data_IF_846937485415
#
_entry.id   IF_846937485415
#
_cell.length_a   1.000
_cell.length_b   1.000
_cell.length_c   1.000
_cell.angle_alpha   90.00
_cell.angle_beta   90.00
_cell.angle_gamma   90.00
#
_symmetry.space_group_name_H-M   'P 1'
#
loop_
_entity.id
_entity.type
_entity.pdbx_description
1 polymer ?
#
# COMPACT_ATOMS: atom_id res chain seq x y z
N UNK A 1 2.52 -8.46 -7.74
CA UNK A 1 2.52 -9.78 -8.64
C UNK A 1 1.06 -9.65 -9.02
N UNK A 2 0.60 -10.42 -9.92
CA UNK A 2 0.00 -10.10 -11.01
C UNK A 2 -1.42 -11.30 -10.34
N UNK A 3 -1.17 -12.02 -9.31
CA UNK A 3 -2.04 -12.86 -8.83
C UNK A 3 -2.78 -13.66 -9.85
N UNK A 4 -3.99 -14.44 -9.19
CA UNK A 4 -5.08 -15.07 -10.02
C UNK A 4 -4.26 -16.26 -10.81
N UNK A 5 -3.61 -17.30 -10.59
CA UNK A 5 -2.88 -18.22 -10.99
C UNK A 5 -1.72 -17.82 -11.78
N UNK A 6 -1.41 -16.66 -11.63
CA UNK A 6 -0.51 -16.63 -12.47
C UNK A 6 1.43 -16.17 -11.83
N UNK A 7 2.33 -16.63 -12.61
CA UNK A 7 3.84 -16.75 -11.97
C UNK A 7 4.51 -15.16 -12.56
N UNK A 8 4.84 -14.68 -11.52
CA UNK A 8 5.40 -13.33 -11.39
C UNK A 8 7.19 -13.65 -11.58
N UNK A 9 7.91 -13.28 -12.46
CA UNK A 9 9.52 -13.77 -12.57
C UNK A 9 9.62 -12.47 -12.43
N UNK A 10 10.37 -11.81 -10.80
CA UNK A 10 10.96 -10.81 -10.84
C UNK A 10 12.29 -10.46 -9.95
N UNK A 11 12.59 -9.48 -9.98
CA UNK A 11 14.19 -9.28 -9.36
C UNK A 11 14.20 -9.43 -7.98
N UNK A 12 14.90 -10.13 -7.50
CA UNK A 12 14.91 -10.12 -5.82
C UNK A 12 15.56 -8.79 -5.34
N UNK A 13 14.54 -8.39 -4.41
CA UNK A 13 14.78 -6.56 -3.63
C UNK A 13 14.18 -6.04 -4.74
N UNK A 14 13.43 -6.72 -5.71
CA UNK A 14 12.15 -5.44 -6.83
C UNK A 14 10.96 -5.96 -6.14
N UNK A 15 10.14 -4.83 -5.46
CA UNK A 15 8.51 -4.58 -4.79
C UNK A 15 8.02 -3.40 -4.40
N UNK A 16 7.41 -3.07 -5.06
CA UNK A 16 6.35 -2.01 -4.27
C UNK A 16 7.22 -0.46 -3.78
N UNK A 17 7.70 -0.51 -2.47
CA UNK A 17 8.29 -0.32 -1.62
C UNK A 17 9.48 0.04 -2.21
N UNK A 18 10.57 -1.02 -2.62
CA UNK A 18 11.74 -0.01 -3.24
C UNK A 18 12.03 0.87 -4.28
N UNK A 19 10.36 0.84 -5.17
CA UNK A 19 10.01 1.33 -6.11
C UNK A 19 9.92 2.83 -5.56
N UNK A 20 8.79 2.88 -4.54
CA UNK A 20 8.82 4.04 -3.84
C UNK A 20 9.74 4.92 -3.09
N UNK A 21 10.42 4.04 -2.13
CA UNK A 21 11.53 4.22 -1.75
C UNK A 21 12.78 5.33 -2.45
N UNK A 22 13.09 4.74 -3.56
CA UNK A 22 13.55 5.59 -4.69
C UNK A 22 12.81 6.76 -5.50
N UNK A 23 11.49 6.72 -5.52
CA UNK A 23 10.85 8.03 -5.82
C UNK A 23 10.76 9.08 -4.88
N UNK A 24 10.33 8.74 -3.80
CA UNK A 24 10.72 9.55 -2.44
C UNK A 24 11.80 10.46 -2.54
N UNK A 25 12.73 9.94 -2.36
CA UNK A 25 14.19 9.83 -2.30
C UNK A 25 14.57 11.11 -3.61
N UNK A 26 14.18 10.95 -4.97
CA UNK A 26 14.44 11.97 -5.86
C UNK A 26 13.66 12.90 -5.64
N UNK A 27 12.64 12.83 -5.15
CA UNK A 27 11.67 14.14 -4.89
C UNK A 27 12.10 14.53 -3.28
N UNK A 28 12.77 14.23 -2.35
CA UNK A 28 12.93 14.74 -0.99
C UNK A 28 12.31 14.98 0.07
N UNK A 29 11.11 13.72 -0.49
CA UNK A 29 10.12 13.18 0.38
C UNK A 29 10.29 12.30 1.11
N UNK A 30 9.89 12.16 2.70
CA UNK A 30 10.59 11.17 3.43
C UNK A 30 8.98 10.60 3.93
N UNK A 31 9.11 8.79 4.22
CA UNK A 31 8.20 8.11 4.18
C UNK A 31 6.95 8.55 5.15
N UNK A 32 7.78 9.39 6.12
CA UNK A 32 6.36 9.87 7.43
C UNK A 32 5.57 10.81 6.78
N UNK A 33 5.68 11.36 4.97
CA UNK A 33 4.90 12.25 4.11
C UNK A 33 3.95 11.11 3.41
N UNK A 34 4.36 10.03 3.42
CA UNK A 34 3.70 9.54 2.49
C UNK A 34 2.40 8.46 3.36
N UNK A 35 1.57 8.23 2.36
CA UNK A 35 0.40 7.50 3.05
C UNK A 35 0.10 6.50 1.50
N UNK A 36 0.14 5.21 1.80
CA UNK A 36 -0.16 4.02 1.13
C UNK A 36 -1.59 3.47 1.18
N UNK A 37 -2.16 3.14 0.42
CA UNK A 37 -3.26 2.14 -0.03
C UNK A 37 -2.61 0.70 -0.79
N UNK A 38 -3.63 -0.24 -0.06
CA UNK A 38 -3.57 -1.49 -1.12
C UNK A 38 -4.37 -2.91 -0.38
N UNK A 39 -4.19 -3.96 -1.21
CA UNK A 39 -5.21 -4.82 -0.76
C UNK A 39 -4.58 -6.36 -1.16
N UNK A 40 -3.34 -6.23 -2.23
CA UNK A 40 -2.78 -7.40 -2.55
C UNK A 40 -1.50 -7.53 -1.36
N UNK A 41 -0.81 -9.29 -1.49
CA UNK A 41 0.16 -9.24 -0.70
C UNK A 41 1.18 -8.84 -1.20
N UNK A 42 1.79 -8.28 -2.83
CA UNK A 42 2.72 -7.36 -3.01
C UNK A 42 1.97 -5.86 -2.82
N UNK A 43 1.81 -5.43 -1.81
CA UNK A 43 1.17 -4.28 -1.21
C UNK A 43 1.62 -4.40 0.14
N UNK A 44 2.37 -5.35 1.02
CA UNK A 44 2.55 -5.25 2.60
C UNK A 44 3.70 -4.19 2.78
N UNK A 45 4.79 -4.46 1.70
CA UNK A 45 6.13 -3.87 2.21
C UNK A 45 6.10 -1.99 2.13
N UNK A 46 5.34 -2.18 0.59
CA UNK A 46 5.25 -0.36 0.82
C UNK A 46 3.46 0.10 1.86
N UNK A 47 3.34 -0.81 2.47
CA UNK A 47 1.97 -0.66 3.45
C UNK A 47 2.86 0.17 4.47
N UNK A 48 3.78 -1.00 4.98
CA UNK A 48 5.17 -0.99 6.36
C UNK A 48 6.20 0.48 5.89
N UNK A 49 6.04 0.66 4.73
CA UNK A 49 6.88 1.75 4.62
C UNK A 49 6.71 2.97 4.57
N UNK A 50 5.35 3.37 4.03
CA UNK A 50 4.79 4.79 3.91
C UNK A 50 4.62 5.32 6.17
N UNK A 51 4.62 6.42 6.44
CA UNK A 51 4.05 6.95 7.28
C UNK A 51 2.59 6.43 7.80
N UNK A 52 2.18 6.52 6.75
CA UNK A 52 0.78 5.31 7.07
C UNK A 52 -0.07 4.28 5.40
N UNK A 53 0.27 3.25 6.09
CA UNK A 53 -0.66 2.05 5.46
C UNK A 53 -2.06 1.97 5.76
N UNK A 54 -2.77 2.37 4.16
CA UNK A 54 -4.27 1.61 4.66
C UNK A 54 -4.64 -0.01 4.06
N UNK A 55 -4.99 -0.96 4.64
CA UNK A 55 -5.53 -2.16 3.88
C UNK A 55 -7.19 -1.63 3.21
N UNK A 56 -7.48 -1.75 2.55
CA UNK A 56 -8.56 -2.09 1.91
C UNK A 56 -9.15 -3.10 2.54
N UNK A 57 -10.60 -2.75 3.41
CA UNK A 57 -11.73 -3.88 3.71
C UNK A 57 -11.73 -5.53 2.79
N UNK A 58 -11.53 -5.52 1.63
CA UNK A 58 -11.51 -6.56 0.79
C UNK A 58 -10.25 -7.52 1.01
N UNK A 59 -9.22 -6.89 1.88
CA UNK A 59 -7.88 -7.82 1.56
C UNK A 59 -8.18 -8.57 2.51
N UNK A 60 -6.93 -9.33 1.82
CA UNK A 60 -6.42 -10.77 2.90
C UNK A 60 -5.76 -10.61 4.18
N UNK A 61 -6.37 -11.47 4.90
CA UNK A 61 -5.74 -11.33 6.93
C UNK A 61 -4.66 -10.48 7.09
N UNK A 62 -3.52 -11.01 6.45
CA UNK A 62 -1.92 -10.79 6.58
C UNK A 62 -1.81 -9.15 5.99
N UNK A 63 -2.36 -8.95 5.20
CA UNK A 63 -2.42 -7.32 4.15
C UNK A 63 -2.56 -6.60 4.91
N UNK A 64 -4.28 -6.76 5.83
CA UNK A 64 -4.79 -5.84 6.84
C UNK A 64 -3.70 -5.72 7.96
N UNK A 65 -3.50 -6.98 8.62
CA UNK A 65 -2.08 -6.93 9.88
C UNK A 65 -1.00 -6.40 9.30
N UNK A 66 -0.57 -6.06 8.35
CA UNK A 66 0.39 -4.73 8.03
C UNK A 66 0.36 -3.68 7.67
N UNK A 67 -1.02 -2.99 7.67
CA UNK A 67 -1.43 -1.63 7.65
C UNK A 67 -1.77 -1.16 9.06
N UNK A 68 -1.73 0.14 8.78
CA UNK A 68 -2.11 0.78 10.22
C UNK A 68 -3.32 0.85 10.27
N UNK A 69 -4.07 1.02 9.50
CA UNK A 69 -5.78 1.33 9.23
C UNK A 69 -6.10 0.26 8.31
N UNK A 70 -7.48 0.10 8.36
CA UNK A 70 -8.51 -0.37 7.54
C UNK A 70 -9.26 0.64 6.83
N UNK A 71 -9.47 0.87 5.38
CA UNK A 71 -10.60 1.40 4.77
C UNK A 71 -11.62 0.54 4.37
N UNK A 72 -12.99 1.31 3.65
CA UNK A 72 -13.66 0.46 3.23
C UNK A 72 -13.15 -0.09 1.88
N UNK A 73 -14.08 -1.27 1.54
CA UNK A 73 -13.58 -1.94 0.67
C UNK A 73 -13.44 -1.31 -1.10
N UNK A 74 -12.56 -2.04 -1.93
CA UNK A 74 -12.99 -0.70 -3.12
C UNK A 74 -13.95 -0.62 -3.79
N UNK A 75 -15.19 -1.80 -3.51
CA UNK A 75 -16.72 -1.59 -4.05
C UNK A 75 -17.42 -0.05 -3.23
N UNK A 76 -16.84 0.48 -2.20
CA UNK A 76 -16.88 1.38 -1.26
C UNK A 76 -16.69 2.67 -1.46
N UNK A 77 -15.72 2.44 -2.14
CA UNK A 77 -14.66 4.18 -2.39
C UNK A 77 -13.86 4.24 -1.39
N UNK A 78 -13.47 2.93 -0.68
CA UNK A 78 -12.57 2.95 0.58
C UNK A 78 -11.51 3.90 0.33
N UNK A 79 -10.76 4.28 -0.66
CA UNK A 79 -10.06 5.30 -1.11
C UNK A 79 -9.85 6.67 -0.31
N UNK A 80 -10.86 6.97 -1.34
CA UNK A 80 -12.03 7.92 -1.00
C UNK A 80 -12.35 8.33 0.53
N UNK A 81 -13.27 7.75 1.09
CA UNK A 81 -13.69 8.11 2.29
C UNK A 81 -12.33 8.37 3.23
N UNK A 82 -10.89 7.54 2.70
CA UNK A 82 -9.69 7.23 3.79
C UNK A 82 -9.02 8.94 3.36
N UNK A 83 -8.90 9.47 2.03
CA UNK A 83 -8.67 10.46 1.69
C UNK A 83 -9.63 11.94 2.21
N UNK A 84 -10.77 11.50 2.31
CA UNK A 84 -11.91 12.41 3.39
C UNK A 84 -11.32 12.60 4.30
N UNK A 85 -11.07 11.95 5.41
CA UNK A 85 -10.98 11.79 6.31
C UNK A 85 -9.34 12.54 6.78
N UNK A 86 -8.40 11.94 6.07
CA UNK A 86 -7.09 12.96 6.18
C UNK A 86 -7.03 14.28 5.57
N UNK A 87 -7.90 14.87 4.69
CA UNK A 87 -7.60 16.04 4.45
C UNK A 87 -9.09 16.99 5.25
N UNK A 88 -9.82 16.54 5.64
CA UNK A 88 -11.10 17.33 6.85
C UNK A 88 -10.60 18.37 7.59
#
# INVERSE_FOLDING_TARGET
>A
TSGHGAIDLITPGCHKASGLERLAERRGISPEQCVAFGDGGNDVEMLRFCGVGYAMDNAPDDVKAAADRVCPSNDEDGVLVALDELFA
#
